data_IF_171125389999
#
_entry.id   IF_171125389999
#
_cell.length_a   1.000
_cell.length_b   1.000
_cell.length_c   1.000
_cell.angle_alpha   90.00
_cell.angle_beta   90.00
_cell.angle_gamma   90.00
#
_symmetry.space_group_name_H-M   'P 1'
#
loop_
_entity.id
_entity.type
_entity.pdbx_description
1 polymer ?
#
# COMPACT_ATOMS: atom_id res chain seq x y z
N UNK A 1 -22.05 12.10 -47.78
CA UNK A 1 -22.44 13.15 -46.68
C UNK A 1 -21.77 11.51 -45.75
N UNK A 2 -20.50 11.77 -44.90
CA UNK A 2 -20.02 11.04 -44.26
C UNK A 2 -20.18 11.98 -42.21
N UNK A 3 -21.06 11.34 -41.79
CA UNK A 3 -21.35 11.71 -40.45
C UNK A 3 -20.14 10.82 -39.64
N UNK A 4 -19.41 12.47 -39.48
CA UNK A 4 -18.18 12.06 -38.55
C UNK A 4 -18.79 11.75 -37.52
N UNK A 5 -19.14 10.65 -37.08
CA UNK A 5 -19.30 10.18 -35.15
C UNK A 5 -18.20 10.49 -34.13
N UNK A 6 -18.36 11.37 -34.08
CA UNK A 6 -17.35 11.70 -33.05
C UNK A 6 -17.61 11.37 -31.61
N UNK A 7 -17.60 10.41 -31.29
CA UNK A 7 -17.57 9.88 -29.59
C UNK A 7 -16.97 10.37 -28.47
N UNK A 8 -17.91 10.65 -28.10
CA UNK A 8 -17.63 11.68 -26.85
C UNK A 8 -17.56 10.71 -25.59
N UNK A 9 -15.92 10.86 -25.72
CA UNK A 9 -15.66 9.97 -24.63
C UNK A 9 -15.18 10.77 -23.73
N UNK A 10 -16.52 11.11 -23.02
CA UNK A 10 -16.52 11.50 -20.98
C UNK A 10 -15.52 10.56 -20.68
N UNK A 11 -14.74 10.27 -20.81
CA UNK A 11 -13.90 10.04 -18.79
C UNK A 11 -14.36 10.37 -18.27
N UNK A 12 -15.47 9.52 -17.52
CA UNK A 12 -16.23 10.09 -16.33
C UNK A 12 -14.89 10.79 -15.40
N UNK A 13 -15.38 11.87 -14.68
CA UNK A 13 -14.75 12.41 -13.72
C UNK A 13 -14.70 11.97 -12.41
N UNK A 14 -15.33 10.48 -12.29
CA UNK A 14 -15.34 10.14 -10.61
C UNK A 14 -14.41 9.62 -10.37
N UNK A 15 -13.99 9.70 -9.30
CA UNK A 15 -12.70 8.77 -8.52
C UNK A 15 -13.35 7.16 -8.00
N UNK A 16 -12.47 6.19 -8.38
CA UNK A 16 -12.65 5.33 -8.62
C UNK A 16 -12.39 4.75 -6.45
N UNK A 17 -12.92 4.22 -5.94
CA UNK A 17 -12.97 3.97 -4.77
C UNK A 17 -12.86 2.48 -4.78
N UNK A 18 -12.37 1.45 -5.68
CA UNK A 18 -12.03 0.33 -5.94
C UNK A 18 -10.52 0.38 -6.29
N UNK A 19 -9.93 1.75 -6.84
CA UNK A 19 -8.16 1.81 -7.22
C UNK A 19 -7.60 2.51 -5.44
N UNK A 20 -6.88 1.82 -5.28
CA UNK A 20 -6.40 2.21 -3.65
C UNK A 20 -4.65 2.57 -4.05
N UNK A 21 -4.22 3.06 -3.54
CA UNK A 21 -2.72 3.84 -3.71
C UNK A 21 -1.85 3.66 -2.35
N UNK A 22 -0.57 3.09 -2.26
CA UNK A 22 0.22 2.79 -1.28
C UNK A 22 0.66 4.83 -0.94
N UNK A 23 0.83 5.11 -0.01
CA UNK A 23 1.15 6.32 0.67
C UNK A 23 1.70 6.15 1.92
N UNK A 24 3.20 6.86 1.51
CA UNK A 24 3.80 7.19 3.08
C UNK A 24 4.18 8.19 3.59
N UNK A 25 3.45 8.68 4.57
CA UNK A 25 3.27 9.53 5.18
C UNK A 25 4.74 9.93 6.03
N UNK A 26 5.95 9.71 6.09
CA UNK A 26 7.05 9.93 6.88
C UNK A 26 7.96 10.92 6.53
N UNK A 27 7.72 11.45 5.53
CA UNK A 27 9.31 12.67 5.19
C UNK A 27 8.62 13.91 6.02
N UNK A 28 9.83 14.51 6.58
CA UNK A 28 10.34 15.68 7.32
C UNK A 28 11.06 16.69 6.37
N UNK A 29 10.64 17.98 6.42
CA UNK A 29 11.67 18.99 6.19
C UNK A 29 11.51 20.04 7.07
N UNK A 30 13.16 20.82 6.88
CA UNK A 30 13.67 21.85 8.00
C UNK A 30 12.64 22.61 8.28
N UNK A 31 11.73 23.28 7.57
CA UNK A 31 11.04 24.56 7.62
C UNK A 31 9.64 23.79 8.55
N UNK A 32 8.91 22.55 8.41
CA UNK A 32 7.87 22.08 9.22
C UNK A 32 7.73 21.53 10.19
N UNK A 33 9.03 20.28 10.63
CA UNK A 33 9.75 19.36 11.28
C UNK A 33 10.39 19.77 12.04
N UNK A 34 11.33 20.48 11.54
CA UNK A 34 12.74 21.12 12.24
C UNK A 34 14.23 20.12 11.98
N UNK A 35 13.84 19.32 11.10
CA UNK A 35 14.88 18.75 10.62
C UNK A 35 14.12 17.98 9.33
N UNK A 36 15.32 17.60 8.57
CA UNK A 36 14.93 16.27 7.64
C UNK A 36 14.73 14.79 8.08
N UNK A 37 13.42 14.46 7.63
CA UNK A 37 13.26 12.88 7.95
C UNK A 37 13.11 11.97 6.77
N UNK A 38 13.57 10.82 6.39
CA UNK A 38 13.20 9.76 5.59
C UNK A 38 14.10 10.15 4.11
N UNK A 39 14.64 11.46 4.02
CA UNK A 39 15.28 12.09 2.81
C UNK A 39 16.81 11.12 3.05
N UNK A 40 17.61 11.13 4.00
CA UNK A 40 18.38 10.01 4.43
C UNK A 40 18.43 8.37 4.56
N UNK A 41 19.34 7.70 4.21
CA UNK A 41 18.97 5.62 4.58
C UNK A 41 20.49 5.74 4.72
N UNK A 42 20.56 4.72 5.47
CA UNK A 42 21.49 3.59 5.74
C UNK A 42 21.61 2.86 4.75
N UNK A 43 22.37 2.49 3.34
CA UNK A 43 22.71 1.69 2.43
C UNK A 43 22.50 0.08 2.94
N UNK A 44 21.70 -0.44 2.51
CA UNK A 44 21.53 -1.90 2.84
C UNK A 44 22.34 -2.74 2.69
N UNK A 45 22.97 -3.39 3.32
CA UNK A 45 24.28 -4.71 3.01
C UNK A 45 23.59 -6.06 2.01
N UNK A 46 24.56 -6.17 0.99
CA UNK A 46 24.40 -7.32 0.40
C UNK A 46 23.99 -8.62 1.47
N UNK A 47 22.81 -9.10 1.21
CA UNK A 47 22.65 -10.24 2.10
C UNK A 47 23.18 -12.04 1.97
N UNK A 48 24.01 -11.64 0.72
CA UNK A 48 24.99 -12.43 -0.03
C UNK A 48 26.18 -11.98 0.40
N UNK A 49 26.70 -11.48 1.27
CA UNK A 49 27.89 -10.35 1.22
C UNK A 49 28.30 -11.10 2.51
N UNK A 50 29.83 -11.04 2.82
CA UNK A 50 30.44 -11.24 3.70
C UNK A 50 29.85 -10.44 5.43
N UNK A 51 30.33 -11.05 6.83
CA UNK A 51 30.11 -10.06 7.93
C UNK A 51 30.85 -9.33 7.68
N UNK A 52 30.56 -7.80 8.92
CA UNK A 52 31.35 -6.36 8.70
C UNK A 52 31.45 -5.89 7.35
N UNK A 53 29.73 -5.91 6.59
CA UNK A 53 29.99 -4.69 5.53
C UNK A 53 29.42 -3.57 6.29
N UNK A 54 29.94 -2.26 5.95
CA UNK A 54 29.33 -0.74 6.68
C UNK A 54 29.31 -0.12 4.79
N UNK A 55 28.55 -0.35 4.21
CA UNK A 55 27.90 0.20 2.74
C UNK A 55 27.87 1.63 3.01
N UNK A 56 27.82 2.00 4.42
CA UNK A 56 27.60 3.98 4.63
C UNK A 56 25.86 4.46 4.18
N UNK A 57 26.17 5.79 4.64
CA UNK A 57 24.14 6.72 4.56
C UNK A 57 24.67 7.44 3.46
N UNK A 58 23.27 7.31 3.11
CA UNK A 58 23.08 8.36 2.19
C UNK A 58 22.48 9.62 2.61
N UNK A 59 23.06 10.93 3.21
CA UNK A 59 23.04 11.97 3.73
C UNK A 59 21.98 12.23 3.35
N UNK A 60 20.66 12.07 2.32
CA UNK A 60 19.46 12.81 2.49
C UNK A 60 19.31 14.79 2.23
N UNK A 61 20.92 14.70 2.22
CA UNK A 61 20.67 16.26 1.00
C UNK A 61 19.90 16.55 -0.63
N UNK A 62 20.14 17.66 -0.44
CA UNK A 62 19.35 18.07 -2.28
C UNK A 62 20.15 17.30 -3.07
N UNK A 63 21.64 17.05 -2.85
CA UNK A 63 21.95 16.23 -4.25
C UNK A 63 22.07 15.11 -3.94
N UNK A 64 21.77 14.48 -2.99
CA UNK A 64 22.10 13.11 -2.56
C UNK A 64 20.78 12.18 -1.62
N UNK A 65 19.62 12.43 -2.33
CA UNK A 65 18.77 11.71 -0.89
C UNK A 65 18.21 10.33 -1.09
N UNK A 66 17.61 9.39 -0.88
CA UNK A 66 17.60 7.94 -0.17
C UNK A 66 16.68 7.36 -1.66
N UNK A 67 16.53 8.39 -2.85
CA UNK A 67 15.86 7.32 -4.13
C UNK A 67 16.77 8.08 -5.26
N UNK A 68 16.23 6.98 -6.04
CA UNK A 68 16.92 7.22 -7.00
C UNK A 68 16.18 8.20 -8.04
N UNK A 69 15.36 9.08 -7.67
CA UNK A 69 14.40 9.95 -8.58
C UNK A 69 13.64 11.50 -7.26
N UNK A 70 14.91 12.17 -7.96
CA UNK A 70 14.26 13.20 -6.89
C UNK A 70 12.69 14.16 -7.12
N UNK A 71 12.41 14.13 -6.36
CA UNK A 71 10.75 14.87 -6.47
C UNK A 71 10.75 16.43 -7.08
N UNK A 72 9.64 16.29 -7.68
CA UNK A 72 9.47 17.71 -8.49
C UNK A 72 9.19 18.97 -7.10
N UNK A 73 8.32 17.98 -5.94
CA UNK A 73 8.08 18.60 -5.07
C UNK A 73 8.94 19.55 -4.02
N UNK A 74 10.30 18.88 -4.18
CA UNK A 74 11.88 18.70 -3.30
C UNK A 74 11.69 17.88 -2.20
N UNK A 75 12.67 18.04 -1.28
CA UNK A 75 12.46 17.36 0.31
C UNK A 75 11.47 17.90 1.18
N UNK A 76 9.91 17.86 0.98
CA UNK A 76 8.90 17.85 1.47
C UNK A 76 8.63 17.28 2.50
N UNK A 77 7.85 18.05 3.75
CA UNK A 77 7.26 17.31 4.72
C UNK A 77 5.59 16.72 4.42
N UNK A 78 5.61 15.61 5.16
CA UNK A 78 4.48 14.97 4.92
C UNK A 78 3.20 15.29 5.57
N UNK A 79 3.66 16.28 6.48
CA UNK A 79 2.69 17.25 7.63
C UNK A 79 2.48 19.02 7.10
N UNK A 80 3.04 19.04 5.58
CA UNK A 80 2.91 20.35 4.79
C UNK A 80 1.37 20.32 4.43
N UNK A 81 0.40 21.36 4.69
CA UNK A 81 -0.98 21.14 3.72
C UNK A 81 -0.89 21.66 2.76
N UNK A 82 -0.05 22.22 2.28
CA UNK A 82 0.54 22.77 0.75
C UNK A 82 0.59 21.11 -0.13
N UNK A 83 1.86 20.77 0.67
CA UNK A 83 2.29 19.61 -0.05
C UNK A 83 1.32 18.10 0.43
N UNK A 84 -0.04 18.28 1.14
CA UNK A 84 -1.05 17.34 1.27
C UNK A 84 -1.77 17.94 0.34
N UNK A 85 -2.09 19.29 0.13
CA UNK A 85 -3.24 19.32 -1.18
C UNK A 85 -2.89 19.39 -2.63
N UNK A 86 -1.78 19.27 -2.89
CA UNK A 86 -1.12 19.04 -4.24
C UNK A 86 -0.66 17.31 -4.28
N UNK A 87 -0.71 16.85 -3.44
CA UNK A 87 -0.80 15.12 -3.94
C UNK A 87 -2.41 14.35 -3.84
N UNK A 88 -2.84 15.43 -3.25
CA UNK A 88 -5.01 14.95 -3.39
C UNK A 88 -5.34 15.65 -4.55
N UNK A 89 -4.58 16.58 -5.33
CA UNK A 89 -4.58 17.03 -6.53
C UNK A 89 -4.61 16.00 -7.62
N UNK A 90 -2.92 15.44 -7.44
CA UNK A 90 -2.72 14.60 -7.96
C UNK A 90 -3.70 12.99 -8.11
N UNK A 91 -4.40 12.59 -7.24
CA UNK A 91 -4.75 11.48 -6.86
C UNK A 91 -6.27 11.95 -7.54
N UNK A 92 -6.82 12.93 -7.23
CA UNK A 92 -8.25 13.34 -8.32
C UNK A 92 -7.51 12.79 -9.78
N UNK A 93 -6.33 13.94 -10.25
CA UNK A 93 -6.15 13.74 -11.48
C UNK A 93 -5.92 12.10 -12.04
N UNK A 94 -5.27 11.37 -11.44
CA UNK A 94 -5.32 9.83 -11.30
C UNK A 94 -6.65 8.99 -11.40
N UNK A 95 -7.68 9.43 -10.77
CA UNK A 95 -8.72 9.10 -10.34
C UNK A 95 -9.01 8.03 -9.41
N UNK A 96 -7.77 7.88 -9.24
CA UNK A 96 -7.67 7.45 -7.49
C UNK A 96 -8.31 7.85 -6.07
N UNK A 97 -9.60 6.61 -5.81
CA UNK A 97 -9.83 7.07 -4.79
C UNK A 97 -10.05 6.96 -3.55
N UNK A 98 -8.94 5.87 -3.38
CA UNK A 98 -8.29 5.60 -1.81
C UNK A 98 -6.88 5.17 -1.83
N UNK A 99 -6.67 6.16 -0.88
CA UNK A 99 -5.37 6.01 -0.28
C UNK A 99 -5.02 5.11 0.76
N UNK A 100 -4.31 4.11 0.86
CA UNK A 100 -3.26 3.20 1.79
C UNK A 100 -2.11 3.74 2.46
N UNK A 101 -2.80 4.15 4.04
CA UNK A 101 -1.43 4.93 4.58
C UNK A 101 -0.83 4.05 5.11
N UNK A 102 0.80 4.02 4.97
CA UNK A 102 0.75 3.49 5.79
C UNK A 102 1.26 3.60 7.22
N UNK A 103 1.15 2.71 8.37
CA UNK A 103 1.05 3.04 9.60
C UNK A 103 2.39 2.10 10.22
N UNK A 104 2.94 2.56 11.11
CA UNK A 104 4.08 1.64 11.99
C UNK A 104 3.52 1.70 13.69
N UNK A 105 2.91 1.58 14.02
CA UNK A 105 2.12 1.70 15.37
C UNK A 105 2.41 2.74 15.87
N UNK A 106 1.50 3.59 15.51
CA UNK A 106 1.47 5.18 15.98
C UNK A 106 2.27 5.79 17.59
N UNK A 107 3.20 6.09 17.65
CA UNK A 107 3.97 6.08 18.83
C UNK A 107 3.95 7.18 20.08
N UNK A 108 3.39 8.49 19.10
CA UNK A 108 3.25 10.20 19.37
C UNK A 108 2.14 10.96 18.96
N UNK A 109 2.05 12.11 19.64
CA UNK A 109 0.73 12.96 19.09
C UNK A 109 1.47 13.93 17.50
N UNK A 110 2.48 14.02 17.38
CA UNK A 110 2.80 14.00 16.18
C UNK A 110 2.69 13.07 14.71
N UNK A 111 2.79 11.98 14.94
CA UNK A 111 2.10 11.22 14.13
C UNK A 111 0.56 10.81 14.30
N UNK A 112 -0.33 11.44 14.89
CA UNK A 112 -1.46 10.98 15.01
C UNK A 112 -1.83 12.72 14.86
N UNK A 113 -1.61 13.92 15.03
CA UNK A 113 -1.52 15.01 14.25
C UNK A 113 -1.31 15.02 12.54
N UNK A 114 -0.56 14.02 12.28
CA UNK A 114 -0.44 14.11 11.22
C UNK A 114 -1.17 13.70 10.23
N UNK A 115 -1.86 11.70 10.66
CA UNK A 115 -3.01 11.35 9.98
C UNK A 115 -3.93 11.86 10.16
N UNK A 116 -4.41 13.05 10.83
CA UNK A 116 -5.52 13.48 10.85
C UNK A 116 -5.44 14.66 9.83
N UNK A 117 -4.26 15.23 9.56
CA UNK A 117 -4.39 16.12 8.62
C UNK A 117 -4.36 15.31 7.39
N UNK A 118 -3.47 14.38 7.10
CA UNK A 118 -3.66 14.00 6.15
C UNK A 118 -5.09 13.34 5.65
N UNK A 119 -6.28 13.10 6.55
CA UNK A 119 -7.75 12.94 6.68
C UNK A 119 -8.55 14.06 6.22
N UNK A 120 -8.04 15.08 6.60
CA UNK A 120 -8.67 16.74 6.01
C UNK A 120 -8.26 16.79 4.96
N UNK A 121 -7.36 16.56 4.13
CA UNK A 121 -6.97 16.55 3.30
C UNK A 121 -7.57 15.80 2.24
N UNK A 122 -7.70 14.58 2.15
CA UNK A 122 -8.36 14.05 1.39
C UNK A 122 -9.99 14.21 1.60
N UNK A 123 -10.26 14.64 2.82
CA UNK A 123 -12.23 14.33 2.79
C UNK A 123 -12.26 16.11 1.79
N UNK A 124 -11.63 16.83 1.83
CA UNK A 124 -11.46 18.32 1.07
C UNK A 124 -11.56 18.07 -0.57
N UNK A 125 -11.28 16.96 -0.73
CA UNK A 125 -11.44 16.28 -2.59
C UNK A 125 -12.36 15.07 -2.73
N UNK A 126 -12.57 14.18 -1.62
CA UNK A 126 -13.59 13.27 -1.37
C UNK A 126 -12.77 11.94 -1.92
N UNK A 127 -11.46 12.01 -1.50
CA UNK A 127 -10.58 10.78 -1.58
C UNK A 127 -11.00 9.88 0.20
N UNK A 128 -10.98 9.11 0.34
CA UNK A 128 -10.91 8.08 1.00
C UNK A 128 -9.58 7.47 2.01
N UNK A 129 -9.19 7.05 3.06
CA UNK A 129 -7.95 6.73 3.76
C UNK A 129 -8.19 5.28 4.13
N UNK A 130 -7.72 4.24 3.87
CA UNK A 130 -7.59 3.33 4.79
C UNK A 130 -6.10 3.05 5.44
N UNK A 131 -5.45 1.92 5.76
CA UNK A 131 -4.50 1.74 6.60
C UNK A 131 -3.82 0.65 5.99
N UNK A 132 -2.53 0.60 5.68
CA UNK A 132 -1.47 -0.52 5.61
C UNK A 132 -0.58 -0.56 6.91
N UNK A 133 -0.89 -1.99 7.35
CA UNK A 133 -0.54 -2.07 8.60
C UNK A 133 1.12 -2.61 8.24
N UNK A 134 2.31 -2.18 8.66
CA UNK A 134 3.25 -2.22 8.52
C UNK A 134 4.11 -3.51 9.45
N UNK A 135 5.41 -4.38 9.31
CA UNK A 135 5.64 -5.02 10.12
C UNK A 135 6.55 -4.23 11.62
N UNK A 136 6.18 -3.47 12.32
CA UNK A 136 6.60 -2.76 13.31
C UNK A 136 7.33 -3.48 14.05
N UNK A 137 8.47 -3.54 15.15
CA UNK A 137 8.91 -4.02 16.28
C UNK A 137 7.85 -5.26 17.05
N UNK A 138 8.10 -6.22 17.18
CA UNK A 138 7.07 -7.10 17.98
C UNK A 138 5.60 -7.26 17.44
N UNK A 139 5.18 -7.02 16.36
CA UNK A 139 3.87 -7.01 15.70
C UNK A 139 3.39 -8.99 15.87
N UNK A 140 2.24 -8.26 16.64
CA UNK A 140 1.55 -9.96 17.00
C UNK A 140 0.06 -10.08 16.87
N UNK A 141 -0.75 -10.82 17.01
CA UNK A 141 -2.36 -10.77 16.13
C UNK A 141 -2.41 -10.08 17.32
N UNK A 142 -2.13 -9.59 19.03
CA UNK A 142 -2.97 -8.78 20.45
C UNK A 142 -2.45 -7.96 20.33
N UNK A 143 -1.62 -6.87 19.81
CA UNK A 143 -0.82 -5.70 19.77
C UNK A 143 -2.01 -5.27 18.55
N UNK A 144 -2.37 -6.07 17.34
CA UNK A 144 -2.33 -5.91 16.23
C UNK A 144 -3.91 -5.47 16.10
N UNK A 145 -4.96 -6.43 17.21
CA UNK A 145 -6.14 -6.42 17.27
C UNK A 145 -6.17 -4.81 18.46
N UNK A 146 -5.21 -4.56 19.75
CA UNK A 146 -5.25 -2.89 20.47
C UNK A 146 -5.33 -2.09 19.06
N UNK A 147 -4.24 -2.17 18.27
CA UNK A 147 -4.39 -0.73 16.92
C UNK A 147 -5.27 -0.94 16.07
N UNK A 148 -5.77 -2.05 15.75
CA UNK A 148 -7.51 -1.95 14.97
C UNK A 148 -8.39 -1.39 15.42
N UNK A 149 -8.48 -1.66 16.74
CA UNK A 149 -10.02 -0.62 17.55
C UNK A 149 -9.44 0.67 17.88
N UNK A 150 -8.04 0.69 18.18
CA UNK A 150 -7.24 2.49 18.20
C UNK A 150 -7.49 3.15 17.10
N UNK A 151 -7.56 2.58 15.79
CA UNK A 151 -7.51 3.42 14.73
C UNK A 151 -8.97 3.54 14.40
N UNK A 152 -9.56 2.39 13.92
CA UNK A 152 -11.36 2.72 13.94
C UNK A 152 -12.08 3.73 15.09
N UNK A 153 -11.42 3.07 16.45
CA UNK A 153 -11.65 4.15 17.47
C UNK A 153 -11.83 6.00 17.32
N UNK A 154 -10.72 5.87 17.08
CA UNK A 154 -9.64 7.24 16.27
C UNK A 154 -10.07 8.02 15.22
N UNK A 155 -10.36 7.37 13.97
CA UNK A 155 -10.96 7.98 12.84
C UNK A 155 -11.70 7.12 12.43
N UNK A 156 -12.73 6.12 12.68
CA UNK A 156 -13.12 5.57 12.38
C UNK A 156 -14.80 6.10 11.97
N UNK A 157 -15.18 7.27 12.65
CA UNK A 157 -16.39 8.29 12.21
C UNK A 157 -16.00 9.45 11.64
N UNK A 158 -14.54 9.41 10.78
CA UNK A 158 -14.24 10.85 9.72
C UNK A 158 -14.44 10.60 8.20
N UNK A 159 -15.17 11.73 7.61
CA UNK A 159 -15.68 11.23 6.64
C UNK A 159 -14.91 10.58 5.46
N UNK A 160 -13.43 10.94 5.40
CA UNK A 160 -12.55 10.39 4.42
C UNK A 160 -12.50 8.46 4.87
N UNK A 161 -12.82 8.42 6.37
CA UNK A 161 -12.17 6.98 6.90
C UNK A 161 -13.25 5.75 5.57
N UNK A 162 -11.93 5.09 5.03
CA UNK A 162 -12.95 3.95 3.86
C UNK A 162 -13.22 2.95 4.77
N UNK A 163 -14.44 2.68 4.12
CA UNK A 163 -15.03 1.64 4.17
C UNK A 163 -15.62 1.04 3.14
N UNK A 164 -15.64 -0.40 2.60
CA UNK A 164 -16.38 -1.37 1.47
C UNK A 164 -17.43 -1.97 2.01
N UNK A 165 -18.64 -1.83 1.96
CA UNK A 165 -19.65 -2.46 2.53
C UNK A 165 -20.23 -2.22 4.04
N UNK A 166 -19.68 -1.34 4.59
CA UNK A 166 -19.88 -0.67 5.43
C UNK A 166 -18.64 -0.91 6.44
N UNK A 167 -17.74 -1.62 6.32
CA UNK A 167 -16.49 -2.26 7.12
C UNK A 167 -15.46 -1.29 6.41
N UNK A 168 -14.00 -1.41 7.52
CA UNK A 168 -12.97 -0.97 7.30
C UNK A 168 -11.90 -1.51 6.48
N UNK A 169 -11.13 -1.16 5.80
CA UNK A 169 -10.33 -2.49 4.98
C UNK A 169 -8.76 -2.01 5.86
N UNK A 170 -8.06 -2.92 5.95
CA UNK A 170 -6.93 -2.93 6.65
C UNK A 170 -5.53 -3.96 5.21
N UNK A 171 -4.77 -3.27 4.95
CA UNK A 171 -3.56 -3.87 4.17
C UNK A 171 -2.79 -4.31 5.09
N UNK A 172 -2.28 -5.76 5.56
CA UNK A 172 -1.17 -6.19 6.17
C UNK A 172 -0.09 -6.49 5.15
N UNK A 173 1.27 -5.89 5.55
CA UNK A 173 2.73 -5.82 5.01
C UNK A 173 2.93 -6.99 5.78
N UNK A 174 3.73 -8.18 4.94
CA UNK A 174 4.49 -9.03 5.67
C UNK A 174 3.28 -10.02 6.47
N UNK A 175 2.17 -9.89 6.17
CA UNK A 175 0.87 -10.88 6.97
C UNK A 175 1.67 -12.36 7.19
N UNK A 176 2.64 -12.86 6.53
CA UNK A 176 3.40 -14.06 6.33
C UNK A 176 4.08 -14.36 7.35
N UNK A 177 4.60 -13.53 8.32
CA UNK A 177 5.88 -13.43 9.56
C UNK A 177 4.70 -13.82 10.99
N UNK A 178 3.57 -13.80 10.76
CA UNK A 178 2.73 -14.05 11.96
C UNK A 178 1.86 -15.97 11.62
N UNK A 179 1.90 -17.23 12.11
CA UNK A 179 1.31 -17.90 11.71
C UNK A 179 0.07 -17.96 11.57
N UNK A 180 -0.53 -18.52 11.03
CA UNK A 180 -1.94 -19.00 10.66
C UNK A 180 -2.74 -18.90 11.74
N UNK A 181 -2.18 -19.90 12.57
CA UNK A 181 -2.90 -20.30 13.93
C UNK A 181 -3.23 -18.87 14.77
N UNK A 182 -1.99 -18.23 14.71
CA UNK A 182 -2.22 -16.98 15.51
C UNK A 182 -3.35 -15.75 14.94
N UNK A 183 -3.46 -15.73 13.56
CA UNK A 183 -4.33 -15.40 12.49
C UNK A 183 -5.96 -15.79 13.12
N UNK A 184 -6.02 -16.88 13.04
CA UNK A 184 -7.59 -17.34 13.64
C UNK A 184 -7.48 -16.94 14.69
N UNK A 185 -7.11 -16.59 15.68
CA UNK A 185 -7.42 -16.11 16.91
C UNK A 185 -8.23 -15.08 16.71
N UNK A 186 -7.91 -13.97 15.64
CA UNK A 186 -7.91 -12.86 15.60
C UNK A 186 -9.12 -12.94 14.57
N UNK A 187 -9.31 -13.40 13.50
CA UNK A 187 -9.87 -13.27 12.08
C UNK A 187 -10.89 -14.34 11.98
N UNK A 188 -11.00 -15.76 12.89
CA UNK A 188 -12.21 -16.47 12.83
C UNK A 188 -13.09 -15.79 13.81
N UNK A 189 -14.31 -16.20 13.22
CA UNK A 189 -15.87 -15.77 14.51
C UNK A 189 -15.50 -16.34 15.77
N UNK A 190 -15.16 -17.68 16.07
CA UNK A 190 -14.56 -18.26 16.87
C UNK A 190 -13.19 -17.95 17.53
N UNK A 191 -12.94 -16.97 17.31
CA UNK A 191 -11.06 -17.07 18.05
C UNK A 191 -11.22 -15.99 19.28
N UNK A 192 -10.39 -16.17 19.81
CA UNK A 192 -9.83 -15.99 21.61
C UNK A 192 -9.74 -14.58 21.47
N UNK A 193 -9.34 -13.64 20.65
CA UNK A 193 -9.70 -12.09 20.58
C UNK A 193 -9.98 -11.48 19.16
N UNK A 194 -11.20 -12.59 18.43
CA UNK A 194 -11.81 -12.40 17.52
C UNK A 194 -12.38 -10.53 17.40
N UNK A 195 -12.21 -10.23 15.73
CA UNK A 195 -12.83 -8.67 15.71
C UNK A 195 -14.17 -8.99 15.16
N UNK A 196 -14.23 -10.11 14.45
CA UNK A 196 -15.69 -10.79 13.72
C UNK A 196 -16.35 -10.41 14.52
N UNK A 197 -17.73 -9.98 14.06
CA UNK A 197 -18.82 -9.59 14.85
C UNK A 197 -19.38 -8.67 15.90
N UNK A 198 -17.97 -7.81 16.00
CA UNK A 198 -17.43 -6.64 16.87
C UNK A 198 -18.12 -5.25 16.11
N UNK A 199 -17.53 -4.21 17.02
CA UNK A 199 -17.84 -2.94 16.27
C UNK A 199 -16.36 -2.75 15.82
N UNK A 200 -15.61 -3.53 15.39
CA UNK A 200 -14.36 -3.37 15.08
C UNK A 200 -13.96 -4.15 13.85
N UNK A 201 -15.12 -4.72 13.58
CA UNK A 201 -14.95 -6.10 12.46
C UNK A 201 -14.33 -5.50 11.08
N UNK A 202 -13.09 -5.93 10.14
CA UNK A 202 -12.57 -4.99 9.42
C UNK A 202 -12.44 -6.18 7.86
N UNK A 203 -12.41 -5.62 6.66
CA UNK A 203 -12.16 -6.26 5.87
C UNK A 203 -10.07 -6.68 6.07
N UNK A 204 -9.63 -7.58 6.43
CA UNK A 204 -8.01 -7.85 6.18
C UNK A 204 -7.68 -8.18 4.53
N UNK A 205 -6.90 -7.64 4.24
CA UNK A 205 -6.02 -8.32 3.45
C UNK A 205 -4.91 -8.59 3.37
N UNK A 206 -4.50 -9.83 3.47
CA UNK A 206 -3.22 -10.27 3.63
C UNK A 206 -2.10 -10.08 2.44
N UNK A 207 -0.36 -10.34 2.61
CA UNK A 207 0.08 -10.41 1.16
C UNK A 207 0.27 -11.62 0.80
N UNK A 208 0.52 -11.59 -0.48
CA UNK A 208 0.28 -13.01 -1.25
C UNK A 208 1.66 -12.82 -1.40
N UNK A 209 2.61 -13.49 -1.49
CA UNK A 209 4.48 -13.46 -1.94
C UNK A 209 4.40 -14.89 -2.87
N UNK A 210 4.35 -15.79 -1.93
CA UNK A 210 4.48 -17.03 -2.23
C UNK A 210 3.63 -18.06 -3.57
N UNK A 211 4.32 -19.28 -3.68
CA UNK A 211 3.29 -20.10 -4.35
C UNK A 211 2.08 -20.72 -4.00
N UNK A 212 1.38 -21.21 -4.77
CA UNK A 212 0.10 -21.47 -4.38
C UNK A 212 -0.14 -22.58 -3.24
N UNK A 213 0.28 -23.36 -3.56
CA UNK A 213 0.90 -24.17 -2.30
C UNK A 213 1.25 -24.21 -0.95
N UNK A 214 1.86 -22.84 -1.00
CA UNK A 214 1.92 -22.50 0.32
C UNK A 214 1.03 -21.08 1.05
N UNK A 215 0.36 -20.43 -0.31
CA UNK A 215 0.03 -19.42 -0.28
C UNK A 215 -1.66 -19.14 0.11
N UNK A 216 -2.24 -20.72 -0.77
CA UNK A 216 -3.63 -20.66 -0.01
C UNK A 216 -4.04 -21.15 0.94
N UNK A 217 -3.28 -21.72 1.52
CA UNK A 217 -4.04 -22.79 3.36
C UNK A 217 -3.24 -21.74 4.09
N UNK A 218 -2.31 -20.82 4.05
CA UNK A 218 -2.23 -19.70 4.79
C UNK A 218 -3.25 -18.56 4.56
N UNK A 219 -3.85 -18.35 3.62
CA UNK A 219 -5.02 -17.35 3.40
C UNK A 219 -6.47 -17.63 3.98
N UNK A 220 -6.66 -18.94 3.74
CA UNK A 220 -8.27 -19.80 4.11
C UNK A 220 -7.67 -19.97 5.77
N UNK A 221 -6.88 -20.87 6.08
CA UNK A 221 -6.05 -20.81 7.87
C UNK A 221 -6.23 -19.76 8.49
N UNK A 222 -5.88 -18.35 8.33
CA UNK A 222 -5.56 -17.33 8.54
C UNK A 222 -6.79 -16.56 8.56
N UNK A 223 -8.09 -16.89 7.95
CA UNK A 223 -9.53 -16.48 7.70
C UNK A 223 -8.96 -14.91 7.33
N UNK A 224 -7.93 -14.88 6.20
CA UNK A 224 -8.00 -13.33 5.85
C UNK A 224 -9.05 -13.64 4.85
N UNK A 225 -10.24 -12.35 4.51
CA UNK A 225 -11.38 -11.68 3.99
C UNK A 225 -10.48 -11.61 2.22
N UNK A 226 -9.38 -11.42 2.02
CA UNK A 226 -8.64 -11.10 0.31
C UNK A 226 -7.38 -11.37 0.70
N UNK A 227 -6.52 -11.15 -0.35
CA UNK A 227 -5.30 -10.83 -0.67
C UNK A 227 -4.56 -9.65 -1.74
N UNK A 228 -3.45 -9.22 -1.56
CA UNK A 228 -2.53 -8.17 -2.56
C UNK A 228 -1.06 -8.52 -2.64
N UNK A 229 -0.59 -7.87 -3.53
CA UNK A 229 0.76 -8.29 -4.13
C UNK A 229 1.81 -7.35 -4.15
N UNK A 230 1.14 -5.91 -3.98
CA UNK A 230 2.35 -5.04 -3.29
C UNK A 230 3.46 -4.88 -3.98
N UNK A 231 4.30 -5.69 -4.37
CA UNK A 231 5.23 -5.46 -5.41
C UNK A 231 5.41 -4.98 -6.91
N UNK A 232 5.74 -3.60 -7.50
CA UNK A 232 5.68 -3.17 -8.41
C UNK A 232 6.77 -4.46 -9.45
N UNK A 233 8.00 -4.73 -8.86
CA UNK A 233 8.69 -5.58 -9.87
C UNK A 233 8.35 -6.73 -10.25
N UNK A 234 7.86 -7.08 -11.38
CA UNK A 234 7.27 -8.24 -12.35
C UNK A 234 8.28 -9.27 -11.88
N UNK A 235 7.51 -10.38 -11.67
CA UNK A 235 8.47 -11.51 -11.81
C UNK A 235 8.83 -11.36 -10.44
N UNK A 236 9.42 -10.42 -9.39
CA UNK A 236 9.65 -10.37 -8.32
C UNK A 236 9.28 -11.86 -7.19
N UNK A 237 8.17 -11.89 -7.09
CA UNK A 237 7.60 -12.62 -6.59
C UNK A 237 6.39 -13.33 -7.01
N UNK A 238 6.17 -14.81 -6.71
CA UNK A 238 4.86 -15.61 -7.53
C UNK A 238 3.53 -14.45 -7.75
N UNK A 239 3.40 -13.56 -6.37
CA UNK A 239 2.06 -12.76 -6.63
C UNK A 239 2.41 -11.70 -7.62
N UNK A 240 3.35 -11.35 -7.66
CA UNK A 240 3.72 -9.89 -8.06
C UNK A 240 4.24 -9.95 -9.61
N UNK A 241 3.56 -11.46 -10.04
CA UNK A 241 3.79 -12.05 -11.87
C UNK A 241 2.56 -11.60 -12.49
N UNK A 242 2.48 -11.10 -13.31
CA UNK A 242 1.11 -10.57 -13.64
C UNK A 242 0.21 -11.88 -14.63
N UNK A 243 1.12 -12.69 -15.02
CA UNK A 243 0.41 -14.05 -15.78
C UNK A 243 -0.04 -15.13 -14.74
N UNK A 244 0.41 -14.84 -13.67
CA UNK A 244 -0.65 -15.42 -12.54
C UNK A 244 -1.63 -14.97 -12.37
N UNK A 245 -2.04 -14.03 -12.56
CA UNK A 245 -3.35 -13.23 -11.72
C UNK A 245 -4.81 -13.37 -12.12
N UNK A 246 -4.65 -14.01 -13.36
CA UNK A 246 -5.58 -15.04 -14.39
C UNK A 246 -6.38 -16.00 -12.86
N UNK A 247 -5.67 -17.13 -13.06
CA UNK A 247 -5.61 -18.28 -11.91
C UNK A 247 -5.36 -17.84 -10.44
N UNK A 248 -4.59 -16.73 -10.10
CA UNK A 248 -5.35 -16.03 -8.69
C UNK A 248 -7.10 -15.80 -8.55
N UNK A 249 -7.14 -14.63 -9.28
CA UNK A 249 -8.58 -13.72 -9.35
C UNK A 249 -9.10 -15.23 -9.51
N UNK A 250 -9.36 -16.06 -10.25
CA UNK A 250 -10.40 -17.69 -10.31
C UNK A 250 -10.04 -18.26 -9.05
N UNK A 251 -9.08 -18.83 -8.08
CA UNK A 251 -9.25 -19.27 -7.22
C UNK A 251 -9.89 -18.23 -5.92
N UNK A 252 -9.42 -16.91 -5.80
CA UNK A 252 -10.29 -15.52 -5.02
C UNK A 252 -11.94 -16.23 -5.17
N UNK A 253 -12.35 -15.90 -6.86
CA UNK A 253 -13.95 -15.82 -6.62
C UNK A 253 -14.42 -17.65 -6.14
N UNK A 254 -13.57 -19.04 -6.76
CA UNK A 254 -14.19 -19.87 -5.91
C UNK A 254 -14.06 -19.81 -4.41
N UNK A 255 -13.52 -18.98 -3.79
CA UNK A 255 -12.94 -19.27 -2.02
C UNK A 255 -13.71 -18.04 -1.61
N UNK A 256 -14.58 -17.37 -2.02
CA UNK A 256 -15.08 -16.32 -1.64
C UNK A 256 -14.31 -14.75 -1.51
N UNK A 257 -12.53 -14.93 -1.53
CA UNK A 257 -11.78 -13.83 -1.33
C UNK A 257 -11.86 -12.56 -2.25
N UNK A 258 -11.29 -11.07 -1.90
CA UNK A 258 -11.03 -10.58 -2.54
C UNK A 258 -9.47 -10.51 -2.92
N UNK A 259 -9.38 -10.23 -4.15
CA UNK A 259 -8.22 -10.49 -4.85
C UNK A 259 -7.84 -8.92 -5.76
N UNK A 260 -6.31 -8.24 -4.70
CA UNK A 260 -6.12 -6.87 -5.44
C UNK A 260 -5.00 -6.84 -5.80
N UNK A 261 -4.44 -6.68 -7.03
CA UNK A 261 -3.39 -6.91 -7.58
C UNK A 261 -2.50 -5.61 -7.56
N UNK A 262 -1.15 -5.28 -7.54
CA UNK A 262 -0.80 -4.18 -7.47
C UNK A 262 0.22 -4.24 -8.57
N UNK A 263 0.07 -3.17 -9.60
CA UNK A 263 1.11 -2.17 -10.48
C UNK A 263 1.35 -1.69 -10.34
N UNK A 264 2.43 -1.37 -10.61
CA UNK A 264 3.64 0.09 -10.72
C UNK A 264 4.20 0.54 -11.65
N UNK A 265 4.22 2.39 -11.96
CA UNK A 265 5.10 2.27 -13.04
C UNK A 265 6.32 1.95 -13.67
N UNK A 266 7.09 1.33 -12.79
CA UNK A 266 7.85 0.99 -12.46
C UNK A 266 8.90 0.49 -11.28
N UNK A 267 10.33 -0.41 -10.85
CA UNK A 267 10.67 -0.25 -9.88
C UNK A 267 12.67 -0.12 -9.89
N UNK A 268 12.90 0.74 -8.59
CA UNK A 268 14.57 0.40 -8.70
C UNK A 268 14.83 1.21 -7.38
N UNK A 269 15.40 0.66 -6.67
CA UNK A 269 16.23 0.99 -5.52
C UNK A 269 17.59 0.85 -5.19
N UNK A 270 18.15 0.73 -6.13
CA UNK A 270 19.71 0.24 -5.82
C UNK A 270 20.37 1.56 -5.37
N UNK A 271 19.85 2.73 -5.14
CA UNK A 271 20.32 3.51 -4.10
C UNK A 271 20.67 3.44 -2.17
N UNK A 272 19.73 2.41 -2.19
CA UNK A 272 19.54 1.58 -0.95
C UNK A 272 20.27 0.50 -0.88
N UNK A 273 19.45 -0.49 -2.03
CA UNK A 273 19.89 -1.39 -2.05
C UNK A 273 20.88 -2.23 -3.46
N UNK A 274 22.53 -1.58 -3.36
CA UNK A 274 23.09 -1.65 -4.42
C UNK A 274 22.94 -2.99 -5.33
N UNK A 275 22.87 -4.23 -4.61
CA UNK A 275 22.83 -5.53 -5.19
C UNK A 275 21.67 -6.17 -5.60
N UNK A 276 20.67 -5.11 -5.83
CA UNK A 276 19.04 -5.39 -6.26
C UNK A 276 18.87 -5.24 -7.71
N UNK A 277 20.16 -5.14 -8.75
CA UNK A 277 20.05 -4.77 -9.63
C UNK A 277 19.41 -5.41 -10.45
N UNK A 278 19.12 -6.86 -10.11
CA UNK A 278 18.12 -7.99 -10.99
C UNK A 278 16.56 -7.43 -10.78
N UNK A 279 16.13 -6.69 -10.05
CA UNK A 279 14.94 -6.52 -10.03
C UNK A 279 14.11 -5.42 -10.51
N UNK A 280 15.31 -4.37 -11.64
CA UNK A 280 14.89 -3.06 -12.04
C UNK A 280 13.84 -3.47 -13.25
N UNK A 281 12.87 -2.79 -12.67
CA UNK A 281 11.66 -2.12 -13.94
C UNK A 281 11.65 -0.89 -14.60
N UNK A 282 11.95 -1.07 -15.63
CA UNK A 282 12.48 0.78 -16.38
C UNK A 282 10.64 1.23 -16.65
N UNK A 283 10.42 2.73 -16.50
CA UNK A 283 9.24 3.19 -16.75
C UNK A 283 8.64 2.66 -18.26
N UNK A 284 9.47 2.66 -18.81
CA UNK A 284 9.81 2.73 -20.60
C UNK A 284 8.22 3.62 -21.01
N UNK A 285 8.35 5.06 -20.61
CA UNK A 285 7.11 5.64 -20.76
C UNK A 285 5.84 5.64 -20.83
N UNK A 286 5.64 4.66 -19.83
CA UNK A 286 4.24 4.31 -19.10
C UNK A 286 3.84 3.23 -19.36
N UNK A 287 4.99 2.49 -20.35
CA UNK A 287 4.11 1.51 -21.01
C UNK A 287 4.20 0.02 -19.83
N UNK A 288 5.35 -0.22 -19.34
CA UNK A 288 5.08 -0.91 -18.23
C UNK A 288 4.32 -0.88 -17.03
N UNK A 289 3.78 0.16 -17.04
CA UNK A 289 3.10 0.33 -15.85
C UNK A 289 1.01 0.28 -17.15
N UNK A 290 0.94 0.76 -17.94
CA UNK A 290 -0.11 0.65 -18.49
C UNK A 290 -0.33 -1.15 -19.05
N UNK A 291 0.72 -2.01 -19.30
CA UNK A 291 1.10 -3.56 -19.37
C UNK A 291 0.74 -4.30 -18.11
N UNK A 292 0.89 -3.52 -16.89
CA UNK A 292 0.57 -4.04 -15.63
C UNK A 292 -1.02 -4.21 -15.32
N UNK A 293 -1.63 -2.60 -15.73
CA UNK A 293 -2.65 -2.28 -15.56
C UNK A 293 -3.83 -3.22 -16.89
N UNK A 294 -3.23 -3.89 -18.04
CA UNK A 294 -4.22 -4.21 -18.80
C UNK A 294 -4.23 -5.88 -18.24
N UNK A 295 -3.29 -6.29 -17.62
CA UNK A 295 -3.35 -7.48 -17.13
C UNK A 295 -4.39 -7.81 -15.55
N UNK A 296 -4.16 -6.47 -14.70
CA UNK A 296 -5.17 -7.14 -13.79
C UNK A 296 -6.50 -7.00 -14.32
N UNK A 297 -6.87 -6.23 -15.56
CA UNK A 297 -8.19 -6.18 -16.54
C UNK A 297 -8.40 -7.49 -16.94
N UNK A 298 -7.44 -8.01 -17.81
CA UNK A 298 -7.48 -8.77 -17.92
C UNK A 298 -7.75 -10.14 -17.25
N UNK A 299 -7.28 -10.12 -16.06
CA UNK A 299 -7.63 -10.83 -14.80
C UNK A 299 -9.46 -11.03 -14.30
N UNK A 300 -9.77 -9.46 -14.70
CA UNK A 300 -11.52 -9.65 -14.25
C UNK A 300 -11.35 -9.21 -12.64
N UNK A 301 -10.41 -8.46 -12.12
CA UNK A 301 -10.42 -7.99 -10.82
C UNK A 301 -11.73 -6.77 -10.88
N UNK A 302 -11.84 -6.74 -9.33
CA UNK A 302 -12.94 -5.71 -8.91
C UNK A 302 -12.08 -4.22 -7.99
N UNK A 303 -10.90 -4.77 -7.74
CA UNK A 303 -9.91 -3.79 -7.16
C UNK A 303 -8.40 -3.92 -7.30
N UNK A 304 -8.00 -2.51 -7.69
CA UNK A 304 -6.13 -2.36 -7.92
C UNK A 304 -5.62 -1.79 -7.03
N UNK A 305 -4.75 -1.88 -6.88
CA UNK A 305 -3.63 -0.95 -5.82
C UNK A 305 -2.66 -1.08 -6.60
N UNK A 306 -1.89 0.43 -6.42
CA UNK A 306 -0.55 1.15 -7.46
C UNK A 306 0.48 1.16 -6.41
N UNK A 307 1.37 0.65 -6.62
CA UNK A 307 2.46 0.96 -5.45
C UNK A 307 3.77 1.20 -6.37
N UNK A 308 4.72 1.97 -5.72
CA UNK A 308 5.84 2.64 -6.70
C UNK A 308 7.14 2.10 -6.01
#
# INVERSE_FOLDING_TARGET
NSENNGGNNNLGTELDYDTFCFYYDWYGSEAIDGQYRHWAHAIAPDPNGGSGQNPGTIPGTQESIASNFYPQLGRYSSSDPNILTKHMDMFVMARTGVLALTWWNEQDETEAKRIGLILDAADKKKIKVCFHLEPYPSRNVQNLRENIVKLITRYGNHPAFYRKDGKPLFFIYDSYLIEPSEWEKLLSPGGSITIRNTAYDALMIGLWTSSPTVQRPFILNAHFDGFYTYFAATGFTYGSTPTNWVSMQKWAKENGKIFIPSVGPGYIDTRIRPWNGSVIRTRTDGQYYDAMYRKAIEAGVSAISITS
#
